data_IF_087485372056
#
_entry.id   IF_087485372056
#
_cell.length_a   1.000
_cell.length_b   1.000
_cell.length_c   1.000
_cell.angle_alpha   90.00
_cell.angle_beta   90.00
_cell.angle_gamma   90.00
#
_symmetry.space_group_name_H-M   'P 1'
#
loop_
_entity.id
_entity.type
_entity.pdbx_description
1 polymer ?
#
# COMPACT_ATOMS: atom_id res chain seq x y z
N UNK A 1 10.26 11.17 4.61
CA UNK A 1 10.56 10.33 5.79
C UNK A 1 11.66 9.65 5.83
N UNK A 2 13.12 9.27 5.08
CA UNK A 2 14.39 8.76 5.89
C UNK A 2 14.73 9.46 6.82
N UNK A 3 14.53 10.85 6.85
CA UNK A 3 14.98 12.10 7.82
C UNK A 3 14.54 11.63 9.05
N UNK A 4 13.10 11.22 9.27
CA UNK A 4 12.49 11.29 10.27
C UNK A 4 12.99 10.20 10.98
N UNK A 5 13.06 9.14 10.07
CA UNK A 5 13.27 7.77 10.44
C UNK A 5 14.72 7.43 11.47
N UNK A 6 15.70 8.47 10.38
CA UNK A 6 17.48 8.27 10.80
C UNK A 6 17.27 9.41 12.16
N UNK A 7 16.63 10.26 12.65
CA UNK A 7 16.55 11.04 13.96
C UNK A 7 15.85 10.23 14.80
N UNK A 8 15.28 8.84 14.86
CA UNK A 8 14.82 8.35 15.88
C UNK A 8 15.26 6.91 15.76
N UNK A 9 16.26 6.18 15.60
CA UNK A 9 17.51 4.87 15.11
C UNK A 9 16.53 4.39 14.11
N UNK A 10 15.58 4.56 13.37
CA UNK A 10 14.69 3.74 12.67
C UNK A 10 15.09 3.67 11.67
N UNK A 11 14.89 2.46 10.58
CA UNK A 11 15.38 2.35 9.22
C UNK A 11 14.24 2.77 8.20
N UNK A 12 14.24 3.67 7.53
CA UNK A 12 13.51 3.93 6.50
C UNK A 12 13.26 3.16 5.09
N UNK A 13 12.28 2.46 4.64
CA UNK A 13 12.53 1.63 3.27
C UNK A 13 11.75 2.31 2.36
N UNK A 14 11.93 3.12 1.14
CA UNK A 14 10.94 3.61 0.26
C UNK A 14 10.65 2.37 -0.41
N UNK A 15 8.87 2.34 -0.78
CA UNK A 15 8.88 1.02 -1.44
C UNK A 15 8.39 1.83 -2.76
N UNK A 16 8.91 3.39 -2.70
CA UNK A 16 7.92 3.63 -4.32
C UNK A 16 8.49 3.09 -5.67
N UNK A 17 9.52 2.64 -5.78
CA UNK A 17 10.48 2.10 -6.86
C UNK A 17 9.71 0.92 -7.22
N UNK A 18 9.42 0.00 -5.62
CA UNK A 18 9.17 -1.42 -6.18
C UNK A 18 7.43 -1.58 -6.88
N UNK A 19 6.64 0.10 -6.60
CA UNK A 19 5.65 0.29 -7.21
C UNK A 19 5.62 1.09 -8.31
N UNK A 20 6.55 1.56 -9.20
CA UNK A 20 6.66 1.89 -10.52
C UNK A 20 6.41 1.21 -11.72
N UNK A 21 5.07 1.17 -12.38
CA UNK A 21 4.28 1.31 -13.27
C UNK A 21 3.41 -0.10 -12.74
N UNK A 22 3.40 0.08 -11.57
CA UNK A 22 2.23 -0.90 -10.84
C UNK A 22 1.22 -1.03 -10.07
N UNK A 23 1.38 0.53 -9.99
CA UNK A 23 0.23 1.55 -8.56
C UNK A 23 -0.57 1.52 -9.30
N UNK A 24 -1.92 2.36 -8.63
CA UNK A 24 -3.22 2.51 -9.40
C UNK A 24 -3.70 2.20 -11.23
N UNK A 25 -2.28 3.07 -11.55
CA UNK A 25 -2.86 3.38 -13.10
C UNK A 25 -2.11 2.18 -14.01
N UNK A 26 -1.36 0.85 -13.34
CA UNK A 26 -0.43 0.22 -13.53
C UNK A 26 -0.75 -0.89 -14.42
N UNK A 27 0.06 -1.83 -14.96
CA UNK A 27 -0.26 -3.13 -15.79
C UNK A 27 0.95 -4.05 -15.65
N UNK A 28 0.72 -4.91 -14.73
CA UNK A 28 -0.37 -4.87 -13.49
C UNK A 28 -1.11 -3.98 -12.57
N UNK A 29 -2.28 -3.99 -12.43
CA UNK A 29 -2.69 -3.05 -11.74
C UNK A 29 -2.86 -3.36 -9.76
N UNK A 30 -1.58 -2.80 -9.19
CA UNK A 30 -1.48 -3.71 -7.90
C UNK A 30 -1.58 -2.85 -6.71
N UNK A 31 -2.41 -1.51 -6.31
CA UNK A 31 -3.17 -0.98 -5.70
C UNK A 31 -4.53 -0.48 -5.96
N UNK A 32 -5.50 -0.61 -5.18
CA UNK A 32 -6.69 -0.25 -5.56
C UNK A 32 -6.77 0.94 -5.78
N UNK A 33 -7.91 1.18 -6.72
CA UNK A 33 -8.97 2.60 -7.10
C UNK A 33 -9.54 3.53 -5.80
N UNK A 34 -9.51 5.37 -6.35
CA UNK A 34 -10.41 5.93 -5.41
C UNK A 34 -12.23 5.03 -5.28
N UNK A 35 -12.22 4.96 -4.17
CA UNK A 35 -13.88 4.53 -4.20
C UNK A 35 -14.40 5.94 -4.22
N UNK A 36 -15.05 6.32 -5.09
CA UNK A 36 -15.94 7.19 -5.36
C UNK A 36 -17.07 7.53 -4.80
N UNK A 37 -18.04 6.32 -4.58
CA UNK A 37 -19.34 6.18 -3.49
C UNK A 37 -19.49 4.79 -2.73
N UNK A 38 -20.42 4.93 -1.88
CA UNK A 38 -20.76 4.59 -0.50
C UNK A 38 -19.56 4.21 0.66
N UNK A 39 -19.16 5.64 0.74
CA UNK A 39 -17.64 6.03 1.79
C UNK A 39 -18.42 6.11 2.99
N UNK A 40 -19.81 6.08 3.16
CA UNK A 40 -20.55 4.99 4.82
C UNK A 40 -20.62 4.33 4.89
N UNK A 41 -20.87 3.43 4.31
CA UNK A 41 -21.46 1.66 4.49
C UNK A 41 -19.69 0.75 4.64
N UNK A 42 -18.76 1.84 5.13
CA UNK A 42 -17.82 0.49 5.18
C UNK A 42 -17.83 -0.13 6.04
N UNK A 43 -18.47 -0.34 7.06
CA UNK A 43 -18.61 -1.31 8.41
C UNK A 43 -20.22 -1.80 8.56
N UNK A 44 -21.36 -1.44 7.97
CA UNK A 44 -22.69 -1.23 8.22
C UNK A 44 -23.33 -2.56 8.65
N UNK A 45 -22.83 -3.63 7.96
CA UNK A 45 -23.56 -4.87 8.25
C UNK A 45 -22.39 -6.32 8.48
N UNK A 46 -21.09 -6.46 8.33
CA UNK A 46 -20.29 -6.96 7.79
C UNK A 46 -20.03 -8.94 8.17
N UNK A 47 -19.67 -9.64 7.40
CA UNK A 47 -18.19 -9.89 7.48
C UNK A 47 -17.68 -9.70 5.92
N UNK A 48 -16.53 -9.20 5.91
CA UNK A 48 -15.08 -8.18 4.90
C UNK A 48 -15.72 -7.15 4.46
N UNK A 49 -16.47 -6.47 3.92
CA UNK A 49 -16.46 -4.85 2.81
C UNK A 49 -15.64 -3.97 3.32
N UNK A 50 -14.74 -4.19 2.49
CA UNK A 50 -13.28 -3.71 2.05
C UNK A 50 -13.67 -2.24 1.14
N UNK A 51 -13.62 -1.56 1.38
CA UNK A 51 -13.44 -0.20 1.51
C UNK A 51 -12.25 0.64 0.67
N UNK A 52 -11.16 -0.59 0.44
CA UNK A 52 -9.65 -0.28 0.14
C UNK A 52 -9.26 0.52 -0.61
N UNK A 53 -9.61 2.25 -0.53
CA UNK A 53 -9.45 2.67 -1.26
C UNK A 53 -7.83 2.98 -1.57
N UNK A 54 -6.95 3.19 -2.44
CA UNK A 54 -5.33 3.55 -2.40
C UNK A 54 -4.16 2.38 -1.84
N UNK A 55 -5.13 1.35 -0.93
CA UNK A 55 -4.55 -0.03 -0.06
C UNK A 55 -3.77 -0.83 -1.25
N UNK A 56 -3.18 -1.57 -1.14
CA UNK A 56 -2.51 -2.51 -1.69
C UNK A 56 -3.58 -3.72 -2.13
N UNK A 57 -3.32 -4.45 -3.52
CA UNK A 57 -3.86 -5.39 -3.71
C UNK A 57 -2.98 -6.42 -3.27
N UNK A 58 -3.33 -7.94 -3.32
CA UNK A 58 -2.59 -9.13 -2.90
C UNK A 58 -1.42 -9.24 -3.61
N UNK A 59 -1.31 -8.90 -5.05
CA UNK A 59 -0.06 -8.49 -5.87
C UNK A 59 0.46 -7.66 -5.26
N UNK A 60 0.06 -5.84 -4.66
CA UNK A 60 0.65 -4.98 -3.80
C UNK A 60 1.49 -5.36 -2.46
N UNK A 61 0.51 -6.10 -2.23
CA UNK A 61 1.08 -6.64 -0.60
C UNK A 61 2.50 -7.42 -0.75
N UNK A 62 2.57 -7.86 -1.98
CA UNK A 62 3.72 -8.69 -2.47
C UNK A 62 5.26 -7.58 -2.40
N UNK A 63 4.95 -6.57 -2.76
CA UNK A 63 5.60 -5.01 -3.38
C UNK A 63 6.16 -4.65 -2.03
N UNK A 64 5.57 -4.26 -1.36
CA UNK A 64 5.47 -4.24 0.13
C UNK A 64 6.21 -4.69 1.18
N UNK A 65 6.32 -6.27 0.96
CA UNK A 65 6.85 -7.18 1.54
C UNK A 65 8.33 -7.29 0.93
N UNK A 66 8.50 -6.93 -0.37
CA UNK A 66 9.75 -6.98 -1.19
C UNK A 66 10.55 -5.77 -0.78
N UNK A 67 9.41 -4.82 -0.27
CA UNK A 67 10.60 -3.63 0.23
C UNK A 67 10.74 -3.98 1.43
N UNK A 68 10.00 -4.35 2.16
CA UNK A 68 10.71 -4.47 4.16
C UNK A 68 11.85 -5.46 3.77
N UNK A 69 11.86 -6.58 3.14
CA UNK A 69 12.58 -7.39 2.91
C UNK A 69 14.43 -6.75 2.43
N UNK A 70 14.24 -5.97 1.70
CA UNK A 70 15.45 -4.84 1.23
C UNK A 70 15.59 -4.13 2.52
N UNK A 71 15.13 -3.88 3.04
CA UNK A 71 15.68 -3.06 4.94
C UNK A 71 16.21 -3.89 5.73
N UNK A 72 15.73 -5.02 5.92
CA UNK A 72 15.92 -6.25 6.75
C UNK A 72 17.49 -6.93 6.41
N UNK A 73 17.99 -6.93 5.33
CA UNK A 73 19.08 -7.24 5.06
C UNK A 73 20.08 -6.57 4.79
#
# INVERSE_FOLDING_TARGET
MKKAADANGAVFVDPASDFQGKSICGNPESIHGVVMTGRSEADNDAPLPSMKSFHPKISGARLFADALERGLK
#
